data_IF_462633742259
#
_entry.id   IF_462633742259
#
_cell.length_a   1.000
_cell.length_b   1.000
_cell.length_c   1.000
_cell.angle_alpha   90.00
_cell.angle_beta   90.00
_cell.angle_gamma   90.00
#
_symmetry.space_group_name_H-M   'P 1'
#
loop_
_entity.id
_entity.type
_entity.pdbx_description
1 polymer ?
#
# COMPACT_ATOMS: atom_id res chain seq x y z
N UNK A 1 23.46 -13.03 11.15
CA UNK A 1 22.66 -12.19 10.79
C UNK A 1 22.10 -11.03 12.06
N UNK A 2 22.55 -10.08 11.99
CA UNK A 2 22.22 -8.76 12.75
C UNK A 2 21.42 -8.03 12.39
N UNK A 3 19.94 -8.50 13.09
CA UNK A 3 19.12 -7.64 13.38
C UNK A 3 19.03 -5.92 13.05
N UNK A 4 18.56 -5.10 12.23
CA UNK A 4 19.22 -4.00 12.25
C UNK A 4 18.05 -3.42 12.85
N UNK A 5 17.86 -2.38 13.27
CA UNK A 5 16.94 -0.92 14.28
C UNK A 5 15.91 -0.84 13.37
N UNK A 6 15.94 -0.52 11.78
CA UNK A 6 14.96 -0.73 10.85
C UNK A 6 14.12 -2.26 10.78
N UNK A 7 14.70 -3.38 11.13
CA UNK A 7 14.16 -4.61 10.51
C UNK A 7 13.09 -4.64 11.74
N UNK A 8 13.27 -4.36 13.27
CA UNK A 8 12.37 -4.38 14.14
C UNK A 8 11.50 -3.51 13.71
N UNK A 9 11.36 -2.59 13.33
CA UNK A 9 9.95 -1.56 13.30
C UNK A 9 9.10 -2.07 12.48
N UNK A 10 9.96 -2.41 10.90
CA UNK A 10 9.13 -3.09 10.12
C UNK A 10 8.45 -4.11 10.42
N UNK A 11 8.73 -5.04 11.48
CA UNK A 11 8.21 -6.07 12.28
C UNK A 11 7.14 -5.87 12.93
N UNK A 12 7.04 -4.37 13.79
CA UNK A 12 5.92 -3.66 14.31
C UNK A 12 4.85 -3.61 13.20
N UNK A 13 5.13 -2.92 12.29
CA UNK A 13 4.60 -2.81 11.32
C UNK A 13 3.54 -3.76 11.03
N UNK A 14 4.42 -5.02 10.18
CA UNK A 14 3.56 -5.97 9.98
C UNK A 14 2.26 -6.83 10.99
N UNK A 15 3.23 -6.57 12.52
CA UNK A 15 2.07 -6.89 13.15
C UNK A 15 1.26 -5.71 13.28
N UNK A 16 1.07 -4.24 13.47
CA UNK A 16 -0.10 -3.86 13.28
C UNK A 16 -1.27 -3.83 11.81
N UNK A 17 -0.20 -4.10 10.81
CA UNK A 17 -0.89 -4.43 9.69
C UNK A 17 -1.80 -5.59 9.65
N UNK A 18 -1.17 -6.86 10.42
CA UNK A 18 -2.22 -8.19 10.52
C UNK A 18 -3.38 -7.92 11.55
N UNK A 19 -3.08 -6.76 12.70
CA UNK A 19 -4.36 -6.24 13.69
C UNK A 19 -5.29 -5.99 12.87
N UNK A 20 -4.64 -4.81 11.63
CA UNK A 20 -5.62 -4.01 10.96
C UNK A 20 -6.74 -5.25 10.32
N UNK A 21 -6.58 -6.70 10.12
CA UNK A 21 -7.51 -7.67 9.36
C UNK A 21 -8.50 -8.40 10.19
N UNK A 22 -8.24 -8.04 12.36
CA UNK A 22 -9.25 -8.19 12.70
C UNK A 22 -10.52 -8.16 12.72
N UNK A 23 -10.81 -6.58 12.17
CA UNK A 23 -12.58 -6.00 11.77
C UNK A 23 -12.84 -6.81 10.81
N UNK A 24 -12.05 -7.47 9.96
CA UNK A 24 -12.88 -8.04 8.87
C UNK A 24 -13.86 -9.11 8.69
N UNK A 25 -14.64 -8.53 8.14
CA UNK A 25 -16.26 -9.53 7.95
C UNK A 25 -16.73 -9.47 9.43
N UNK A 26 -16.68 -8.26 10.48
CA UNK A 26 -17.22 -7.40 11.75
C UNK A 26 -17.85 -6.75 11.30
N UNK A 27 -19.28 -6.28 11.58
CA UNK A 27 -19.73 -4.60 11.52
C UNK A 27 -19.53 -3.41 11.30
N UNK A 28 -19.23 -2.59 10.64
CA UNK A 28 -18.74 -1.46 11.00
C UNK A 28 -19.39 -0.27 12.34
N UNK A 29 -18.52 -0.30 13.01
CA UNK A 29 -19.00 1.05 14.07
C UNK A 29 -17.84 1.88 14.07
N UNK A 30 -18.48 2.81 14.22
CA UNK A 30 -17.50 4.18 14.21
C UNK A 30 -16.39 4.08 14.91
N UNK A 31 -16.53 3.39 16.19
CA UNK A 31 -14.94 3.57 17.32
C UNK A 31 -14.38 2.29 16.33
N UNK A 32 -14.39 1.01 15.71
CA UNK A 32 -13.98 0.05 15.13
C UNK A 32 -12.99 0.86 14.17
N UNK A 33 -13.90 1.85 13.46
CA UNK A 33 -13.84 2.29 12.03
C UNK A 33 -11.81 3.74 12.28
N UNK A 34 -12.72 4.15 13.77
CA UNK A 34 -11.18 4.93 14.39
C UNK A 34 -10.15 4.27 14.42
N UNK A 35 -10.55 2.75 15.20
CA UNK A 35 -9.32 2.66 15.47
C UNK A 35 -8.43 1.70 14.18
N UNK A 36 -9.28 1.79 13.50
CA UNK A 36 -8.28 0.97 12.13
C UNK A 36 -8.08 2.40 11.41
N UNK A 37 -8.43 3.48 11.60
CA UNK A 37 -7.60 4.63 10.92
C UNK A 37 -6.23 4.96 11.80
N UNK A 38 -6.41 5.24 13.15
CA UNK A 38 -5.15 5.34 14.12
C UNK A 38 -4.25 4.13 13.81
N UNK A 39 -4.49 3.08 13.58
CA UNK A 39 -2.99 2.22 13.54
C UNK A 39 -3.07 2.16 12.75
N UNK A 40 -3.53 2.12 11.05
CA UNK A 40 -3.46 2.04 9.94
C UNK A 40 -2.32 3.38 9.56
N UNK A 41 -2.45 4.29 10.13
CA UNK A 41 -1.53 5.98 9.92
C UNK A 41 -0.73 5.89 10.76
N UNK A 42 -0.26 4.98 12.16
CA UNK A 42 0.82 4.93 12.80
C UNK A 42 1.81 3.73 11.82
N UNK A 43 1.18 2.85 11.77
CA UNK A 43 1.73 1.66 10.67
C UNK A 43 2.52 2.71 9.43
N UNK A 44 1.95 3.78 8.31
CA UNK A 44 1.82 4.35 7.32
C UNK A 44 3.27 4.90 7.99
N UNK A 45 3.11 5.86 8.91
CA UNK A 45 4.06 6.33 9.46
C UNK A 45 5.10 5.85 10.20
N UNK A 46 5.47 4.59 10.22
CA UNK A 46 6.43 4.28 10.70
C UNK A 46 7.58 3.31 9.36
N UNK A 47 7.25 2.97 8.12
CA UNK A 47 7.08 3.41 7.15
C UNK A 47 7.92 4.49 6.71
N UNK A 48 7.68 5.47 6.64
CA UNK A 48 8.54 6.67 6.85
C UNK A 48 9.35 7.04 7.15
N UNK A 49 9.51 6.87 8.47
CA UNK A 49 10.49 7.01 9.65
C UNK A 49 11.62 5.61 9.41
N UNK A 50 11.21 4.09 9.56
CA UNK A 50 11.96 3.39 8.77
C UNK A 50 13.17 3.67 7.11
N UNK A 51 11.88 3.77 6.18
CA UNK A 51 12.93 4.57 5.39
C UNK A 51 13.45 5.35 5.19
N UNK A 52 13.74 6.30 6.21
CA UNK A 52 14.62 7.64 6.38
C UNK A 52 15.80 7.14 7.40
N UNK A 53 15.92 6.36 8.31
CA UNK A 53 16.76 5.48 9.20
C UNK A 53 17.28 4.63 8.37
N UNK A 54 17.21 3.80 7.90
CA UNK A 54 17.57 3.02 6.37
C UNK A 54 18.60 3.48 5.48
N UNK A 55 18.01 4.68 5.09
CA UNK A 55 18.54 5.91 4.19
C UNK A 55 19.72 6.46 5.00
N UNK A 56 19.76 6.88 5.98
CA UNK A 56 20.70 7.53 7.04
C UNK A 56 21.91 6.58 7.64
N UNK A 57 21.03 5.66 7.65
CA UNK A 57 22.39 4.19 8.23
C UNK A 57 23.20 3.78 7.32
N UNK A 58 22.56 3.61 6.24
CA UNK A 58 23.23 3.09 4.78
C UNK A 58 22.83 1.63 5.19
N UNK A 59 22.01 1.09 6.24
CA UNK A 59 21.43 -0.57 6.05
C UNK A 59 20.51 -0.76 5.38
N UNK A 60 20.99 -0.12 4.28
CA UNK A 60 19.58 -1.03 3.02
C UNK A 60 19.77 -2.36 2.81
N UNK A 61 18.85 -3.33 2.72
CA UNK A 61 19.26 -4.89 2.54
C UNK A 61 18.09 -5.44 1.05
N UNK A 62 18.61 -5.85 0.88
CA UNK A 62 17.32 -6.47 -0.20
C UNK A 62 16.46 -7.00 -0.01
N UNK A 63 16.40 -8.03 0.76
CA UNK A 63 15.28 -8.79 1.99
C UNK A 63 14.51 -7.30 2.40
N UNK A 64 15.41 -6.46 3.46
CA UNK A 64 14.01 -5.45 3.79
C UNK A 64 13.64 -4.77 3.28
N UNK A 65 13.93 -4.37 1.61
CA UNK A 65 12.97 -3.26 0.69
C UNK A 65 12.16 -4.62 0.00
N UNK A 66 12.34 -5.71 -0.17
CA UNK A 66 11.26 -6.52 -0.27
C UNK A 66 9.92 -6.95 0.35
N UNK A 67 10.69 -7.21 1.91
CA UNK A 67 9.73 -7.48 2.88
C UNK A 67 8.70 -5.89 3.09
N UNK A 68 9.07 -5.18 2.87
CA UNK A 68 9.02 -3.01 3.28
C UNK A 68 7.49 -3.22 2.16
N UNK A 69 8.05 -3.75 0.94
CA UNK A 69 6.94 -3.81 -0.34
C UNK A 69 6.11 -4.55 0.18
N UNK A 70 5.68 -5.85 0.19
CA UNK A 70 5.19 -6.79 1.22
C UNK A 70 3.79 -6.55 1.85
N UNK A 71 4.68 -5.75 2.95
CA UNK A 71 4.24 -5.50 3.86
C UNK A 71 3.08 -4.12 3.31
N UNK A 72 3.29 -3.31 2.79
CA UNK A 72 2.67 -2.60 2.38
C UNK A 72 1.91 -2.54 1.08
N UNK A 73 1.85 -3.61 0.50
CA UNK A 73 0.93 -4.27 -0.35
C UNK A 73 -0.71 -4.93 0.32
N UNK A 74 0.29 -5.39 1.54
CA UNK A 74 -0.86 -6.35 2.22
C UNK A 74 -1.34 -5.13 2.94
N UNK A 75 -0.98 -3.97 3.41
CA UNK A 75 -1.68 -2.55 4.34
C UNK A 75 -2.68 -2.34 3.32
N UNK A 76 -2.57 -1.98 2.17
CA UNK A 76 -3.25 -1.46 1.10
C UNK A 76 -4.58 -2.15 0.58
N UNK A 77 -3.97 -3.56 1.00
CA UNK A 77 -4.79 -4.45 0.49
C UNK A 77 -6.29 -4.77 1.81
N UNK A 78 -5.71 -5.05 2.68
CA UNK A 78 -6.52 -5.16 4.14
C UNK A 78 -7.35 -3.65 3.92
N UNK A 79 -6.78 -2.22 4.15
CA UNK A 79 -7.52 -1.24 4.07
C UNK A 79 -8.65 -1.12 2.74
N UNK A 80 -8.18 -1.46 1.52
CA UNK A 80 -9.02 -1.83 0.43
C UNK A 80 -10.35 -2.62 0.76
N UNK A 81 -10.28 -3.73 1.56
CA UNK A 81 -11.40 -4.66 1.78
C UNK A 81 -11.99 -3.96 3.29
N UNK A 82 -11.85 -3.23 3.42
CA UNK A 82 -12.14 -2.82 5.27
C UNK A 82 -12.98 -1.57 4.29
N UNK A 83 -12.29 -0.60 3.32
CA UNK A 83 -13.39 0.39 2.55
C UNK A 83 -14.50 0.16 1.92
N UNK A 84 -14.23 -1.06 1.53
CA UNK A 84 -15.26 -2.23 0.79
C UNK A 84 -16.73 -2.28 1.65
N UNK A 85 -15.92 -3.13 3.10
CA UNK A 85 -16.93 -3.89 3.44
C UNK A 85 -17.92 -2.68 4.07
N UNK A 86 -17.09 -1.68 4.37
CA UNK A 86 -17.63 -0.25 5.37
C UNK A 86 -19.43 0.14 4.16
N UNK A 87 -19.38 -0.11 2.87
CA UNK A 87 -20.10 0.34 2.24
C UNK A 87 -19.09 1.68 1.76
N UNK A 88 -17.93 2.25 1.95
CA UNK A 88 -17.46 3.35 1.52
C UNK A 88 -17.45 3.47 -0.01
N UNK A 89 -17.21 2.36 -0.23
CA UNK A 89 -16.56 2.60 -1.81
C UNK A 89 -17.30 1.04 -2.43
N UNK A 90 -17.12 0.72 -3.64
CA UNK A 90 -17.43 -0.68 -4.35
C UNK A 90 -16.19 -1.71 -4.01
N UNK A 91 -16.76 -3.25 -4.26
CA UNK A 91 -15.62 -3.83 -4.96
C UNK A 91 -14.18 -3.72 -5.56
N UNK A 92 -14.44 -2.95 -6.57
CA UNK A 92 -13.65 -2.16 -7.44
C UNK A 92 -12.50 -1.73 -6.33
N UNK A 93 -12.30 -1.02 -5.29
CA UNK A 93 -11.32 -0.39 -4.66
C UNK A 93 -10.19 -1.76 -4.35
N UNK A 94 -10.80 -3.10 -3.77
CA UNK A 94 -10.16 -3.83 -4.28
C UNK A 94 -8.36 -4.23 -5.21
N UNK A 95 -9.04 -3.88 -6.08
CA UNK A 95 -7.97 -3.60 -7.35
C UNK A 95 -6.47 -2.76 -6.62
N UNK A 96 -7.11 -1.74 -5.85
CA UNK A 96 -5.53 -1.21 -5.12
C UNK A 96 -4.75 -1.90 -4.64
N UNK A 97 -5.01 -2.74 -3.76
CA UNK A 97 -4.29 -4.10 -3.33
C UNK A 97 -3.66 -5.28 -4.34
N UNK A 98 -4.32 -5.06 -5.03
CA UNK A 98 -4.23 -6.61 -6.38
C UNK A 98 -3.17 -5.96 -7.17
N UNK A 99 -3.14 -4.76 -7.87
CA UNK A 99 -2.69 -4.39 -8.68
C UNK A 99 -0.86 -4.53 -8.93
N UNK A 100 -0.21 -4.53 -7.49
CA UNK A 100 1.07 -5.20 -7.48
C UNK A 100 1.29 -6.75 -7.70
N UNK A 101 0.37 -7.33 -7.37
CA UNK A 101 0.39 -9.41 -7.51
C UNK A 101 0.05 -9.47 -8.91
N UNK A 102 -0.49 -8.45 -9.58
CA UNK A 102 -1.36 -8.68 -11.03
C UNK A 102 0.10 -7.97 -12.18
N UNK A 103 0.88 -7.47 -11.42
CA UNK A 103 2.28 -6.66 -12.07
C UNK A 103 3.11 -7.71 -12.04
N UNK A 104 3.74 -8.42 -10.74
CA UNK A 104 4.38 -9.34 -10.39
C UNK A 104 3.98 -10.84 -11.44
N UNK A 105 2.81 -10.79 -11.54
CA UNK A 105 1.97 -12.01 -12.24
C UNK A 105 2.33 -12.16 -14.13
N UNK A 106 2.10 -10.63 -14.21
CA UNK A 106 2.18 -10.26 -15.65
C UNK A 106 3.71 -10.16 -15.77
N UNK A 107 4.19 -10.03 -14.90
CA UNK A 107 5.90 -10.37 -14.81
C UNK A 107 6.28 -11.74 -15.20
N UNK A 108 5.61 -12.44 -14.63
CA UNK A 108 5.40 -14.08 -14.99
C UNK A 108 5.41 -14.27 -16.27
N UNK A 109 4.38 -13.74 -17.16
CA UNK A 109 3.88 -14.59 -18.47
C UNK A 109 4.79 -13.48 -19.33
N UNK A 110 5.15 -12.17 -19.07
CA UNK A 110 6.16 -11.60 -19.93
C UNK A 110 7.59 -11.00 -19.38
N UNK A 111 8.48 -11.88 -19.68
CA UNK A 111 9.86 -11.45 -19.05
C UNK A 111 10.59 -10.80 -19.16
N UNK A 112 10.02 -9.41 -20.06
CA UNK A 112 10.60 -7.94 -20.56
C UNK A 112 9.92 -6.78 -19.19
N UNK A 113 9.28 -7.71 -18.71
CA UNK A 113 8.52 -6.62 -17.45
C UNK A 113 9.31 -7.14 -16.27
N UNK A 114 9.85 -8.22 -15.93
CA UNK A 114 10.93 -8.13 -14.56
C UNK A 114 12.26 -7.23 -14.84
N UNK A 115 12.42 -6.60 -15.75
CA UNK A 115 13.76 -5.72 -15.56
C UNK A 115 13.80 -4.66 -14.55
N UNK A 116 15.25 -4.51 -14.02
CA UNK A 116 14.56 -3.72 -12.81
C UNK A 116 14.32 -2.19 -12.92
N UNK A 117 13.06 -2.14 -12.46
CA UNK A 117 12.56 -0.76 -12.39
C UNK A 117 13.21 0.43 -11.74
N UNK A 118 14.17 1.01 -11.87
CA UNK A 118 14.82 2.18 -11.50
C UNK A 118 13.63 2.41 -10.42
N UNK A 119 14.26 3.63 -8.82
CA UNK A 119 13.16 3.91 -8.02
C UNK A 119 12.48 4.53 -8.61
N UNK A 120 11.31 4.77 -8.72
CA UNK A 120 10.77 5.93 -9.39
C UNK A 120 10.16 6.70 -8.28
N UNK A 121 10.25 7.89 -8.13
CA UNK A 121 9.70 8.97 -6.80
C UNK A 121 7.94 8.75 -6.72
N UNK A 122 8.13 8.91 -8.20
CA UNK A 122 6.55 8.99 -8.55
C UNK A 122 6.17 7.93 -7.82
N UNK A 123 5.96 6.64 -8.26
CA UNK A 123 5.44 5.71 -7.83
C UNK A 123 5.50 5.52 -5.96
N UNK A 124 6.34 5.78 -5.41
CA UNK A 124 6.85 6.23 -3.93
C UNK A 124 5.45 7.02 -3.73
N UNK A 125 5.40 8.03 -4.31
CA UNK A 125 4.70 9.59 -3.57
C UNK A 125 2.41 8.64 -4.02
N UNK A 126 2.73 8.48 -5.04
CA UNK A 126 1.42 7.35 -5.13
C UNK A 126 0.98 6.50 -4.60
N UNK A 127 2.05 5.41 -4.11
CA UNK A 127 1.85 4.33 -2.87
C UNK A 127 1.08 5.20 -1.55
N UNK A 128 2.19 5.96 -1.10
CA UNK A 128 1.93 6.54 -0.12
C UNK A 128 0.24 7.22 -0.06
N UNK A 129 0.08 8.08 -1.17
CA UNK A 129 -1.20 9.14 -1.47
C UNK A 129 -2.01 7.74 -1.36
N UNK A 130 -2.23 6.87 -2.05
CA UNK A 130 -2.86 5.83 -2.08
C UNK A 130 -3.47 5.07 -0.74
N UNK A 131 -2.24 4.91 0.17
CA UNK A 131 -2.70 4.23 1.97
C UNK A 131 -3.50 5.27 2.35
N UNK A 132 -2.95 6.56 2.19
CA UNK A 132 -3.81 8.22 3.04
C UNK A 132 -4.85 7.96 2.40
N UNK A 133 -5.16 7.73 1.33
CA UNK A 133 -6.69 7.67 0.59
C UNK A 133 -7.41 6.83 1.10
N UNK A 134 -6.76 5.71 1.43
CA UNK A 134 -7.96 4.97 2.05
C UNK A 134 -8.02 4.81 3.43
N UNK A 135 -7.04 5.31 4.68
CA UNK A 135 -7.20 5.52 5.47
C UNK A 135 -8.36 6.71 5.44
N UNK A 136 -8.33 7.51 4.72
CA UNK A 136 -8.91 8.58 5.06
C UNK A 136 -10.81 8.18 4.67
N UNK A 137 -10.54 7.60 4.01
CA UNK A 137 -11.59 6.64 3.45
C UNK A 137 -12.70 6.01 3.97
N UNK A 138 -12.04 5.34 5.11
CA UNK A 138 -12.29 4.85 6.32
C UNK A 138 -13.35 5.00 7.41
N UNK A 139 -12.19 6.61 7.76
CA UNK A 139 -12.62 7.58 8.62
C UNK A 139 -14.24 7.76 8.58
N UNK A 140 -15.01 7.36 9.55
CA UNK A 140 -16.29 7.91 10.18
C UNK A 140 -16.98 9.23 9.91
N UNK A 141 -16.32 9.94 9.52
CA UNK A 141 -16.87 11.50 8.79
C UNK A 141 -16.98 12.04 7.91
N UNK A 142 -16.15 10.60 6.92
CA UNK A 142 -16.00 10.82 5.14
C UNK A 142 -16.86 9.77 4.88
N UNK A 143 -18.77 10.50 4.57
CA UNK A 143 -19.59 9.78 4.00
C UNK A 143 -19.34 9.68 2.48
N UNK A 144 -20.27 8.71 1.87
CA UNK A 144 -21.06 8.94 0.41
C UNK A 144 -21.30 10.55 0.14
N UNK A 145 -20.81 10.64 -0.86
CA UNK A 145 -20.06 10.48 -2.40
C UNK A 145 -18.67 10.63 -2.02
N UNK A 146 -17.94 11.62 -1.13
CA UNK A 146 -16.67 11.63 -1.35
C UNK A 146 -15.85 10.57 -0.69
N UNK A 147 -16.38 9.73 0.14
CA UNK A 147 -15.47 8.70 0.17
C UNK A 147 -14.81 7.60 -1.06
N UNK A 148 -16.35 7.31 -2.36
CA UNK A 148 -15.92 6.77 -3.63
C UNK A 148 -15.19 8.42 -3.91
N UNK A 149 -15.05 9.31 -4.41
CA UNK A 149 -14.45 9.98 -5.03
C UNK A 149 -12.70 9.80 -4.94
N UNK A 150 -12.79 9.97 -3.25
CA UNK A 150 -11.24 9.39 -2.73
C UNK A 150 -10.60 8.59 -3.26
N UNK A 151 -11.52 6.99 -2.75
CA UNK A 151 -10.98 5.88 -3.42
C UNK A 151 -11.00 5.77 -5.13
N UNK A 152 -12.07 6.30 -5.89
CA UNK A 152 -11.74 6.50 -7.21
C UNK A 152 -10.54 7.27 -8.05
N UNK A 153 -10.46 8.54 -7.18
CA UNK A 153 -9.02 9.41 -7.69
C UNK A 153 -7.61 8.42 -7.59
N UNK A 154 -7.90 7.83 -5.79
CA UNK A 154 -6.28 7.25 -5.57
C UNK A 154 -6.46 5.48 -6.89
N UNK A 155 -7.17 5.41 -7.01
CA UNK A 155 -7.17 3.93 -7.61
C UNK A 155 -6.53 4.44 -9.29
N UNK A 156 -7.18 5.33 -9.78
CA UNK A 156 -6.86 6.17 -11.03
C UNK A 156 -5.61 6.60 -10.90
N UNK A 157 -4.91 7.10 -10.11
CA UNK A 157 -3.45 7.77 -9.65
C UNK A 157 -2.42 6.33 -9.63
N UNK A 158 -2.84 5.24 -9.13
CA UNK A 158 -1.85 3.93 -8.86
C UNK A 158 -2.16 3.16 -10.05
N UNK A 159 -3.59 3.06 -11.10
CA UNK A 159 -3.60 2.58 -12.16
C UNK A 159 -2.85 3.18 -13.25
N UNK A 160 -2.50 4.69 -13.43
CA UNK A 160 -1.54 5.37 -13.65
C UNK A 160 -0.14 5.51 -13.59
N UNK A 161 0.70 4.82 -12.62
CA UNK A 161 1.45 4.95 -11.99
C UNK A 161 1.99 3.47 -13.00
N UNK A 162 1.21 2.51 -12.69
CA UNK A 162 1.44 1.54 -13.39
C UNK A 162 1.49 1.14 -15.01
N UNK A 163 0.37 2.27 -15.47
CA UNK A 163 0.63 2.13 -17.12
C UNK A 163 1.78 2.71 -16.93
N UNK A 164 2.47 3.95 -16.74
CA UNK A 164 3.79 4.86 -17.12
C UNK A 164 4.64 3.66 -16.98
N UNK A 165 4.98 2.64 -15.66
CA UNK A 165 5.75 1.88 -15.51
C UNK A 165 6.47 0.85 -16.67
N UNK A 166 4.89 0.19 -17.04
CA UNK A 166 4.56 -0.55 -18.04
C UNK A 166 5.22 -0.18 -19.15
N UNK A 167 4.78 1.15 -19.56
CA UNK A 167 5.00 1.49 -21.06
C UNK A 167 7.13 1.94 -20.96
N UNK A 168 7.32 2.61 -20.03
CA UNK A 168 8.74 2.34 -19.56
C UNK A 168 9.63 1.13 -20.03
N UNK A 169 9.20 0.17 -19.53
CA UNK A 169 9.61 -1.00 -19.49
C UNK A 169 9.67 -1.40 -21.32
N UNK A 170 8.61 -1.30 -21.75
CA UNK A 170 8.22 -1.51 -23.30
C UNK A 170 9.00 -0.71 -24.08
N UNK A 171 9.74 0.74 -24.08
CA UNK A 171 10.46 1.36 -24.34
C UNK A 171 12.04 1.53 -24.26
N UNK A 172 12.43 0.67 -23.18
CA UNK A 172 13.61 0.59 -23.17
C UNK A 172 14.36 -0.76 -23.73
N UNK A 173 13.08 -1.81 -23.81
CA UNK A 173 13.45 -3.32 -24.11
C UNK A 173 13.75 -3.08 -26.14
N UNK A 174 13.51 -1.83 -26.86
CA UNK A 174 13.71 -1.35 -27.73
C UNK A 174 15.10 -0.90 -28.49
#
# INVERSE_FOLDING_TARGET
MKFGPANQITLVRAVLVAGLAIPVGQPATPTVAWSVVIIATVAALLDGVDGWVARRTGTVSEFGTRFDMETDAALILVLAILVSQYGKAGPWVLLSGLLRYIFVAAGWLWPWMRAPLGSSLRAKIICVVQTVALIVAIAPTVTLPASFVVAAAALLALSYSFLVDTLRLWWGTQ
#
